data_IF_417434182883
#
_entry.id   IF_417434182883
#
_cell.length_a   1.000
_cell.length_b   1.000
_cell.length_c   1.000
_cell.angle_alpha   90.00
_cell.angle_beta   90.00
_cell.angle_gamma   90.00
#
_symmetry.space_group_name_H-M   'P 1'
#
loop_
_entity.id
_entity.type
_entity.pdbx_description
1 polymer ?
#
# COMPACT_ATOMS: atom_id res chain seq x y z
N UNK A 1 -3.37 -22.13 -9.45
CA UNK A 1 -4.31 -21.26 -10.00
C UNK A 1 -4.86 -20.77 -8.25
N UNK A 2 -3.98 -19.89 -8.12
CA UNK A 2 -4.72 -19.23 -6.49
C UNK A 2 -5.86 -19.05 -6.60
N UNK A 3 -6.73 -19.20 -5.58
CA UNK A 3 -8.04 -19.05 -5.23
C UNK A 3 -7.96 -17.54 -4.97
N UNK A 4 -7.03 -17.24 -4.89
CA UNK A 4 -7.24 -15.43 -4.23
C UNK A 4 -6.63 -14.64 -5.14
N UNK A 5 -5.99 -14.94 -6.35
CA UNK A 5 -5.77 -13.89 -7.62
C UNK A 5 -6.55 -13.07 -8.48
N UNK A 6 -7.94 -13.18 -7.63
CA UNK A 6 -9.13 -12.85 -8.39
C UNK A 6 -9.05 -10.93 -7.80
N UNK A 7 -8.54 -10.03 -8.58
CA UNK A 7 -8.64 -8.56 -8.33
C UNK A 7 -10.35 -8.36 -7.74
N UNK A 8 -10.40 -7.66 -6.87
CA UNK A 8 -10.98 -6.72 -6.18
C UNK A 8 -11.44 -5.54 -6.90
N UNK A 9 -13.20 -5.63 -7.42
CA UNK A 9 -13.43 -4.77 -8.47
C UNK A 9 -12.92 -4.92 -9.97
N UNK A 10 -13.55 -4.27 -10.60
CA UNK A 10 -13.81 -4.33 -12.41
C UNK A 10 -12.37 -3.79 -12.90
N UNK A 11 -11.77 -4.40 -13.78
CA UNK A 11 -10.36 -4.03 -13.95
C UNK A 11 -10.95 -3.36 -15.75
N UNK A 12 -10.16 -2.01 -15.85
CA UNK A 12 -10.65 -1.19 -16.98
C UNK A 12 -9.51 -1.33 -18.12
N UNK A 13 -10.11 -1.45 -19.38
CA UNK A 13 -8.92 -1.88 -20.37
C UNK A 13 -7.41 -0.83 -20.01
N UNK A 14 -6.55 -1.32 -20.38
CA UNK A 14 -5.33 -0.46 -20.14
C UNK A 14 -5.35 0.50 -21.89
N UNK A 15 -4.90 1.38 -21.82
CA UNK A 15 -3.86 2.37 -22.70
C UNK A 15 -2.67 1.45 -23.38
N UNK A 16 -1.98 2.03 -24.46
CA UNK A 16 -0.89 1.52 -24.94
C UNK A 16 0.21 2.58 -24.30
N UNK A 17 1.67 1.68 -24.16
CA UNK A 17 2.79 2.55 -23.76
C UNK A 17 2.78 3.75 -23.69
N UNK A 18 2.86 5.14 -22.57
CA UNK A 18 3.17 5.82 -22.54
C UNK A 18 4.11 6.43 -21.95
N UNK A 19 4.70 7.84 -22.02
CA UNK A 19 5.69 8.26 -20.56
C UNK A 19 6.34 9.37 -21.67
N UNK A 20 7.16 10.25 -20.36
CA UNK A 20 7.98 11.41 -20.25
C UNK A 20 9.28 11.21 -19.97
N UNK A 21 10.32 11.87 -20.21
CA UNK A 21 11.58 12.01 -19.60
C UNK A 21 11.51 13.66 -19.54
N UNK A 22 12.34 13.42 -17.87
CA UNK A 22 12.63 14.68 -17.40
C UNK A 22 13.90 15.05 -17.61
N UNK A 23 14.02 16.24 -17.84
CA UNK A 23 16.13 16.50 -16.97
C UNK A 23 15.84 18.01 -16.89
N UNK A 24 16.36 18.73 -15.48
CA UNK A 24 16.19 19.56 -15.13
C UNK A 24 15.30 20.01 -14.82
N UNK A 25 14.12 19.70 -14.83
CA UNK A 25 12.94 20.15 -15.03
C UNK A 25 12.22 20.33 -16.20
N UNK A 26 13.12 20.08 -17.22
CA UNK A 26 12.30 20.13 -18.70
C UNK A 26 11.60 18.61 -19.20
N UNK A 27 10.87 18.84 -19.96
CA UNK A 27 10.41 17.42 -20.61
C UNK A 27 11.33 17.10 -22.05
N UNK A 28 11.94 15.99 -21.92
CA UNK A 28 13.06 16.01 -23.25
C UNK A 28 12.58 15.03 -24.26
N UNK A 29 11.56 14.26 -23.47
CA UNK A 29 11.24 13.25 -24.88
C UNK A 29 9.83 12.89 -24.23
N UNK A 30 8.82 12.42 -24.96
CA UNK A 30 7.72 12.23 -25.04
C UNK A 30 7.09 11.14 -25.67
N UNK A 31 6.17 10.40 -25.70
CA UNK A 31 5.71 9.15 -26.13
C UNK A 31 4.06 9.07 -25.73
N UNK A 32 3.45 8.27 -26.48
CA UNK A 32 2.08 7.93 -26.65
C UNK A 32 0.60 9.09 -26.25
N UNK A 33 -0.14 8.39 -25.05
CA UNK A 33 -1.01 9.42 -24.78
C UNK A 33 -1.28 9.55 -23.02
N UNK A 34 -0.74 10.78 -22.68
CA UNK A 34 -0.29 11.07 -21.62
C UNK A 34 -1.16 11.71 -20.75
N UNK A 35 -2.56 11.67 -21.62
CA UNK A 35 -3.76 12.59 -20.96
C UNK A 35 -3.95 11.40 -20.48
N UNK A 36 -4.20 10.29 -20.70
CA UNK A 36 -4.97 8.88 -20.78
C UNK A 36 -4.66 8.25 -18.95
N UNK A 37 -6.20 8.30 -18.51
CA UNK A 37 -6.34 8.40 -16.91
C UNK A 37 -6.30 6.11 -17.07
N UNK A 38 -5.49 5.97 -16.67
CA UNK A 38 -4.92 3.92 -16.18
C UNK A 38 -4.76 4.19 -14.67
N UNK A 39 -4.92 2.27 -14.46
CA UNK A 39 -5.44 2.25 -13.45
C UNK A 39 -3.67 1.88 -12.87
N UNK A 40 -3.08 2.31 -12.23
CA UNK A 40 -1.98 2.61 -11.04
C UNK A 40 -1.20 1.25 -11.04
N UNK A 41 -2.29 0.26 -10.35
CA UNK A 41 -1.45 -0.82 -9.93
C UNK A 41 -0.76 -0.98 -8.54
N UNK A 42 0.25 -1.53 -8.26
CA UNK A 42 1.29 -1.10 -7.58
C UNK A 42 2.09 0.25 -7.35
N UNK A 43 1.88 0.85 -8.22
CA UNK A 43 2.30 2.50 -8.00
C UNK A 43 1.48 2.80 -6.82
N UNK A 44 0.05 2.73 -6.30
CA UNK A 44 -0.65 2.83 -5.28
C UNK A 44 0.21 2.77 -4.40
N UNK A 45 0.94 2.18 -3.77
CA UNK A 45 2.14 1.70 -2.67
C UNK A 45 2.96 2.92 -2.49
N UNK A 46 2.86 3.11 -3.61
CA UNK A 46 3.84 4.79 -3.48
C UNK A 46 2.99 5.88 -2.95
N UNK A 47 2.11 5.94 -3.08
CA UNK A 47 0.93 7.01 -2.96
C UNK A 47 0.56 6.89 -1.37
N UNK A 48 0.34 5.23 -1.10
CA UNK A 48 -0.15 4.82 0.29
C UNK A 48 1.49 5.82 1.20
N UNK A 49 2.78 5.52 0.62
CA UNK A 49 3.94 5.61 1.25
C UNK A 49 3.57 6.91 1.87
N UNK A 50 3.17 7.99 0.97
CA UNK A 50 3.10 9.27 1.19
C UNK A 50 1.98 9.66 2.34
N UNK A 51 0.88 8.99 2.24
CA UNK A 51 -0.20 8.91 2.83
C UNK A 51 -0.01 9.03 4.37
N UNK A 52 0.82 7.82 4.89
CA UNK A 52 1.72 7.43 6.12
C UNK A 52 2.89 8.82 6.12
N UNK A 53 3.50 9.36 4.84
CA UNK A 53 4.31 10.36 5.84
C UNK A 53 4.01 11.72 5.96
N UNK A 54 3.20 11.84 5.60
CA UNK A 54 1.90 13.57 6.01
C UNK A 54 1.46 12.99 7.04
N UNK A 55 0.68 11.99 7.92
CA UNK A 55 0.70 11.17 9.29
C UNK A 55 1.80 11.74 9.82
N UNK A 56 2.90 11.57 9.63
CA UNK A 56 3.96 11.77 10.55
C UNK A 56 4.29 13.26 10.28
N UNK A 57 4.38 13.91 9.55
CA UNK A 57 4.70 15.02 9.08
C UNK A 57 3.34 15.82 10.35
N UNK A 58 2.62 15.53 9.91
CA UNK A 58 1.12 16.13 11.47
C UNK A 58 1.28 15.60 12.60
N UNK A 59 1.84 14.84 12.83
CA UNK A 59 2.08 14.20 14.33
C UNK A 59 1.11 13.09 14.64
N UNK A 60 0.25 12.49 13.96
CA UNK A 60 -0.54 11.33 13.73
C UNK A 60 0.37 10.29 14.39
N UNK A 61 0.93 10.52 13.45
CA UNK A 61 2.47 9.11 14.07
C UNK A 61 3.43 9.65 14.38
N UNK A 62 3.85 9.39 15.75
CA UNK A 62 4.70 10.79 16.29
C UNK A 62 6.54 9.96 16.35
N UNK A 63 6.20 8.51 15.60
CA UNK A 63 7.55 8.03 15.68
C UNK A 63 7.43 6.66 14.80
N UNK A 64 7.37 6.22 13.66
CA UNK A 64 7.52 5.67 12.70
C UNK A 64 8.14 3.63 13.15
N UNK A 65 8.82 3.75 14.24
CA UNK A 65 9.26 2.98 15.29
C UNK A 65 8.50 1.99 16.56
N UNK A 66 7.65 3.28 16.55
CA UNK A 66 6.25 2.98 17.41
C UNK A 66 5.13 1.39 16.92
N UNK A 67 4.94 0.76 17.69
CA UNK A 67 3.97 -0.24 17.48
C UNK A 67 2.84 0.09 16.66
N UNK A 68 2.35 -0.58 15.50
CA UNK A 68 0.97 0.05 15.02
C UNK A 68 -0.08 -0.12 15.87
N UNK A 69 -0.22 -1.34 16.66
CA UNK A 69 -1.33 -1.27 17.97
C UNK A 69 -1.62 -0.83 18.62
N UNK A 70 -0.33 0.34 19.20
CA UNK A 70 -0.34 1.46 20.08
C UNK A 70 -1.17 2.85 19.55
N UNK A 71 -1.27 2.85 18.19
CA UNK A 71 -2.37 3.58 17.67
C UNK A 71 -3.83 3.35 17.48
N UNK A 72 -3.83 1.41 16.76
CA UNK A 72 -4.62 1.12 15.71
C UNK A 72 -5.12 0.31 16.93
N UNK A 73 -6.77 0.14 17.66
CA UNK A 73 -7.33 -0.84 18.15
C UNK A 73 -7.57 -1.68 17.55
N UNK A 74 -8.16 -1.84 15.93
CA UNK A 74 -8.21 -3.10 15.47
C UNK A 74 -7.81 -4.38 15.67
N UNK A 75 -8.45 -5.28 15.94
CA UNK A 75 -7.82 -6.90 16.76
C UNK A 75 -6.80 -7.19 15.52
N UNK A 76 -6.87 -6.90 14.08
CA UNK A 76 -6.13 -7.37 13.01
C UNK A 76 -4.45 -7.20 13.59
N UNK A 77 -4.21 -5.93 14.43
CA UNK A 77 -2.83 -5.52 15.04
C UNK A 77 -2.85 -5.64 16.28
N UNK A 78 -3.57 -6.24 17.12
CA UNK A 78 -3.77 -6.76 18.59
C UNK A 78 -3.36 -8.18 18.84
N UNK A 79 -3.34 -8.76 17.69
CA UNK A 79 -3.04 -10.25 18.06
C UNK A 79 -1.11 -10.74 18.78
N UNK A 80 -0.71 -11.51 19.57
CA UNK A 80 0.46 -11.56 20.13
C UNK A 80 1.89 -11.63 19.19
N UNK A 81 1.32 -11.81 17.81
CA UNK A 81 2.45 -12.14 16.67
C UNK A 81 2.12 -10.72 16.12
N UNK A 82 1.20 -9.64 15.89
CA UNK A 82 1.43 -8.71 15.07
C UNK A 82 1.74 -7.18 15.73
N UNK A 83 0.85 -7.45 17.15
CA UNK A 83 1.10 -6.41 17.52
C UNK A 83 2.75 -5.96 18.47
N UNK A 84 3.57 -6.40 18.11
CA UNK A 84 4.90 -5.36 18.20
C UNK A 84 5.25 -5.40 16.97
N UNK A 85 4.68 -5.18 15.41
CA UNK A 85 5.00 -5.11 14.18
C UNK A 85 4.90 -3.16 14.28
N UNK A 86 5.95 -2.58 13.77
CA UNK A 86 6.07 -1.12 13.54
C UNK A 86 5.51 -0.72 12.28
N UNK A 87 5.42 0.73 12.18
CA UNK A 87 4.96 1.62 11.04
C UNK A 87 6.39 1.74 10.21
N UNK A 88 7.65 1.54 10.22
CA UNK A 88 8.78 1.37 9.41
C UNK A 88 8.94 -0.57 9.24
N UNK A 89 8.38 -1.16 9.83
CA UNK A 89 8.36 -2.50 8.97
C UNK A 89 7.15 -2.73 8.16
N UNK A 90 5.95 -2.19 8.38
CA UNK A 90 5.07 -2.08 7.16
C UNK A 90 5.43 -1.35 6.20
N UNK A 91 6.17 -0.03 6.20
CA UNK A 91 6.35 0.60 4.92
C UNK A 91 7.67 -0.12 4.33
N UNK A 92 8.32 -0.74 4.93
CA UNK A 92 9.56 -1.49 4.16
C UNK A 92 9.01 -3.18 3.86
N UNK A 93 7.79 -3.16 4.07
CA UNK A 93 7.58 -4.89 3.67
C UNK A 93 8.29 -5.68 4.31
N UNK A 94 8.90 -5.54 5.92
CA UNK A 94 9.38 -6.59 6.46
C UNK A 94 8.56 -6.54 8.26
N UNK A 95 7.20 -6.49 7.96
CA UNK A 95 6.44 -6.70 9.06
C UNK A 95 6.20 -8.18 9.39
N UNK A 96 6.50 -8.82 8.39
CA UNK A 96 5.70 -10.33 8.69
C UNK A 96 4.28 -10.45 9.18
N UNK A 97 3.26 -9.23 9.19
CA UNK A 97 2.37 -9.29 9.39
C UNK A 97 1.06 -10.93 9.27
N UNK A 98 0.22 -11.30 9.98
CA UNK A 98 -0.21 -12.49 9.68
C UNK A 98 -1.45 -12.03 10.47
N UNK A 99 -2.42 -13.16 9.10
CA UNK A 99 -4.03 -12.77 9.28
C UNK A 99 -4.81 -13.24 7.99
N UNK A 100 -5.93 -12.90 8.36
CA UNK A 100 -6.65 -12.33 6.89
C UNK A 100 -7.72 -11.10 6.55
N UNK A 101 -7.57 -10.54 5.66
CA UNK A 101 -7.61 -9.46 5.24
C UNK A 101 -8.92 -9.52 4.42
N UNK A 102 -9.98 -9.03 4.55
CA UNK A 102 -11.33 -9.11 3.91
C UNK A 102 -11.08 -10.25 2.59
N UNK A 103 -11.02 -11.30 3.53
CA UNK A 103 -11.12 -12.56 2.87
C UNK A 103 -10.08 -13.04 2.44
N UNK A 104 -8.50 -12.21 2.69
CA UNK A 104 -7.35 -13.01 1.81
C UNK A 104 -6.58 -13.22 3.02
N UNK A 105 -6.01 -14.11 3.08
CA UNK A 105 -4.98 -14.64 4.13
C UNK A 105 -3.60 -14.40 3.74
N UNK A 106 -2.77 -13.87 4.49
CA UNK A 106 -1.43 -13.40 4.20
C UNK A 106 -0.26 -13.94 3.63
N UNK A 107 -0.48 -15.20 2.95
CA UNK A 107 0.24 -15.98 2.31
C UNK A 107 -0.40 -15.72 0.96
N UNK A 108 -1.37 -15.09 0.95
CA UNK A 108 -1.68 -14.57 -0.64
C UNK A 108 -1.22 -14.04 -1.62
N UNK A 109 -1.48 -13.28 -2.66
CA UNK A 109 -0.79 -11.88 -3.39
C UNK A 109 0.56 -11.94 -2.72
N UNK A 110 1.02 -12.93 -3.04
CA UNK A 110 3.33 -12.79 -3.06
C UNK A 110 3.88 -13.45 -4.41
N UNK A 111 4.58 -12.63 -4.59
CA UNK A 111 5.66 -13.78 -5.52
C UNK A 111 5.43 -15.11 -5.23
N UNK A 112 4.93 -15.77 -6.32
CA UNK A 112 5.23 -17.64 -5.96
C UNK A 112 6.64 -17.75 -6.12
N UNK A 113 6.78 -18.58 -5.15
CA UNK A 113 7.76 -19.56 -4.35
C UNK A 113 7.81 -20.85 -5.02
N UNK A 114 9.15 -21.35 -4.65
CA UNK A 114 9.58 -22.88 -5.30
C UNK A 114 8.80 -23.78 -4.41
N UNK A 115 8.18 -23.58 -2.78
CA UNK A 115 7.04 -24.38 -2.39
C UNK A 115 6.72 -23.67 -1.45
N UNK A 116 5.56 -23.10 -1.52
CA UNK A 116 4.66 -22.62 -1.08
C UNK A 116 3.92 -22.94 0.62
N UNK A 117 4.00 -24.82 -0.23
CA UNK A 117 3.50 -25.44 1.42
C UNK A 117 4.73 -25.26 2.76
N UNK A 118 5.88 -24.91 2.46
CA UNK A 118 6.95 -24.45 3.48
C UNK A 118 6.64 -23.61 4.04
N UNK A 119 5.79 -22.39 3.61
CA UNK A 119 5.57 -21.20 4.34
C UNK A 119 4.32 -21.82 5.62
N UNK A 120 3.70 -22.49 4.97
CA UNK A 120 2.71 -22.91 5.99
C UNK A 120 3.18 -23.63 6.68
N UNK A 121 4.26 -23.95 7.26
CA UNK A 121 4.69 -24.66 7.83
C UNK A 121 5.19 -24.09 9.25
N UNK A 122 6.28 -23.53 8.49
CA UNK A 122 6.97 -22.49 9.22
C UNK A 122 6.73 -21.26 10.29
N UNK A 123 5.07 -20.88 9.93
CA UNK A 123 4.83 -20.10 10.45
C UNK A 123 5.01 -18.50 10.06
N UNK A 124 4.43 -17.55 10.50
CA UNK A 124 4.24 -16.25 10.11
C UNK A 124 6.19 -15.88 10.41
N UNK A 125 6.71 -14.93 9.43
CA UNK A 125 7.71 -14.71 9.63
C UNK A 125 8.02 -13.84 10.62
N UNK A 126 8.89 -13.84 11.38
CA UNK A 126 9.41 -13.12 12.52
C UNK A 126 10.12 -11.31 12.13
N UNK A 127 8.86 -10.36 12.91
CA UNK A 127 8.90 -9.04 12.64
C UNK A 127 9.98 -8.61 12.24
N UNK A 128 10.25 -7.90 11.31
CA UNK A 128 11.44 -7.15 10.94
C UNK A 128 12.48 -8.43 10.30
N UNK A 129 12.54 -9.52 10.50
CA UNK A 129 13.59 -10.65 10.25
C UNK A 129 14.13 -10.61 8.81
N UNK A 130 12.46 -10.56 7.33
CA UNK A 130 12.66 -10.30 5.86
C UNK A 130 12.08 -9.42 5.40
N UNK A 131 12.32 -9.16 4.57
CA UNK A 131 11.83 -8.32 3.33
C UNK A 131 10.56 -8.89 2.58
N UNK A 132 9.41 -9.15 2.08
CA UNK A 132 8.65 -9.61 1.35
C UNK A 132 7.58 -9.08 0.72
N UNK A 133 7.92 -9.31 -0.02
CA UNK A 133 6.23 -8.67 -0.93
C UNK A 133 5.64 -9.11 -1.17
N UNK A 134 3.82 -8.72 -0.32
CA UNK A 134 2.82 -8.70 -0.08
C UNK A 134 2.37 -7.97 0.06
N UNK A 135 0.57 -8.07 -1.06
CA UNK A 135 0.03 -7.20 -0.73
C UNK A 135 -1.02 -7.36 -0.18
N UNK A 136 -1.24 -8.30 0.51
CA UNK A 136 -2.38 -8.01 2.06
C UNK A 136 -1.88 -7.36 2.83
N UNK A 137 -0.41 -7.39 3.06
CA UNK A 137 -0.06 -7.02 4.45
C UNK A 137 0.53 -5.37 4.05
N UNK A 138 0.57 -5.03 2.32
CA UNK A 138 0.36 -3.64 2.20
C UNK A 138 -0.60 -3.15 2.40
N UNK A 139 -2.11 -3.79 2.12
CA UNK A 139 -3.56 -3.19 2.48
C UNK A 139 -3.79 -3.47 3.82
N UNK A 140 -2.97 -3.85 4.43
CA UNK A 140 -3.35 -3.95 6.17
C UNK A 140 -2.51 -2.55 6.70
N UNK A 141 -1.63 -2.03 6.21
CA UNK A 141 -1.01 -0.92 6.44
C UNK A 141 -1.55 0.48 5.97
N UNK A 142 -2.91 0.15 4.42
CA UNK A 142 -3.53 0.35 4.36
C UNK A 142 -4.60 0.87 5.44
N UNK A 143 -4.85 0.02 6.09
CA UNK A 143 -5.98 0.03 6.75
C UNK A 143 -5.90 1.06 8.24
N UNK A 144 -4.45 0.47 8.43
CA UNK A 144 -3.83 1.16 9.83
C UNK A 144 -3.68 2.62 9.42
N UNK A 145 -3.39 2.96 8.33
CA UNK A 145 -3.30 4.37 8.19
C UNK A 145 -4.37 4.94 7.71
N UNK A 146 -5.95 4.35 7.40
CA UNK A 146 -7.28 4.68 7.44
C UNK A 146 -7.67 5.11 9.07
N UNK A 147 -7.36 3.93 10.27
CA UNK A 147 -7.95 4.25 11.50
C UNK A 147 -6.66 5.69 11.96
N UNK A 148 -5.72 5.98 11.59
CA UNK A 148 -4.57 7.06 12.08
C UNK A 148 -5.78 8.77 11.07
N UNK A 149 -5.70 8.59 10.31
CA UNK A 149 -6.08 10.15 9.03
C UNK A 149 -8.13 10.01 9.87
N UNK A 150 -8.88 8.86 10.12
CA UNK A 150 -10.16 9.07 10.12
C UNK A 150 -10.60 9.61 9.38
N UNK A 151 -10.00 9.74 7.58
CA UNK A 151 -10.64 9.97 6.73
C UNK A 151 -10.56 9.21 5.03
N UNK A 152 -10.50 9.07 4.28
CA UNK A 152 -10.39 8.55 3.00
C UNK A 152 -8.93 8.97 2.36
N UNK A 153 -8.02 7.89 2.73
CA UNK A 153 -6.62 8.18 1.81
C UNK A 153 -6.30 8.81 1.29
N UNK A 154 -7.28 8.68 -0.05
CA UNK A 154 -7.23 9.43 -1.42
C UNK A 154 -7.82 10.87 -1.33
N UNK A 155 -8.21 10.87 -0.58
CA UNK A 155 -8.86 12.47 -0.16
C UNK A 155 -7.58 13.17 0.84
N UNK A 156 -6.82 12.78 1.54
CA UNK A 156 -6.05 13.14 2.34
C UNK A 156 -4.78 13.63 1.05
N UNK A 157 -4.63 12.34 0.20
CA UNK A 157 -3.84 12.23 -1.24
C UNK A 157 -4.05 13.56 -1.99
N UNK A 158 -5.16 13.57 -2.33
CA UNK A 158 -5.63 14.88 -3.03
C UNK A 158 -5.31 16.04 -2.92
N UNK A 159 -5.84 16.36 -1.20
CA UNK A 159 -5.93 17.86 -0.76
C UNK A 159 -4.32 17.96 -0.38
N UNK A 160 -3.86 17.29 0.10
CA UNK A 160 -2.29 17.21 0.69
C UNK A 160 -1.05 16.96 -0.76
N UNK A 161 -1.15 16.62 -1.74
CA UNK A 161 -0.36 16.40 -2.45
C UNK A 161 -0.96 16.79 -4.06
N UNK A 162 -1.71 16.09 -4.21
CA UNK A 162 -2.15 15.97 -6.12
C UNK A 162 -2.72 17.79 -6.40
N UNK A 163 -3.95 18.27 -5.56
CA UNK A 163 -4.36 19.58 -5.50
C UNK A 163 -2.92 20.61 -5.59
N UNK A 164 -2.27 20.46 -4.72
CA UNK A 164 -1.00 21.49 -4.45
C UNK A 164 -0.10 21.61 -5.49
N UNK A 165 0.27 20.35 -6.13
CA UNK A 165 1.22 20.17 -7.49
C UNK A 165 0.24 20.33 -8.86
N UNK A 166 -0.72 20.50 -8.82
CA UNK A 166 -1.47 20.52 -9.99
C UNK A 166 -1.75 19.68 -10.76
N UNK A 167 -2.17 18.38 -10.45
CA UNK A 167 -2.47 17.18 -10.76
C UNK A 167 -3.60 17.42 -11.29
N UNK A 168 -4.57 17.15 -12.60
CA UNK A 168 -5.48 17.12 -13.02
C UNK A 168 -6.54 15.91 -11.95
N UNK A 169 -7.66 16.76 -12.05
CA UNK A 169 -9.18 15.62 -10.80
C UNK A 169 -9.33 14.38 -11.34
N UNK A 170 -8.46 13.75 -12.30
CA UNK A 170 -8.69 12.36 -13.04
C UNK A 170 -8.37 11.43 -12.04
N UNK A 171 -7.48 11.62 -10.74
CA UNK A 171 -7.03 11.22 -9.51
C UNK A 171 -7.83 10.60 -8.23
N UNK A 172 -9.58 11.31 -9.06
CA UNK A 172 -10.54 10.85 -7.82
C UNK A 172 -11.07 9.42 -7.53
N UNK A 173 -11.62 9.42 -6.70
CA UNK A 173 -11.84 7.93 -6.49
C UNK A 173 -12.95 7.81 -7.22
N UNK A 174 -13.01 6.45 -7.79
CA UNK A 174 -14.68 6.54 -8.49
C UNK A 174 -15.80 6.42 -7.75
N UNK A 175 -16.47 7.49 -8.17
CA UNK A 175 -17.76 7.60 -7.56
C UNK A 175 -18.38 6.08 -7.40
N UNK A 176 -18.69 5.50 -6.09
CA UNK A 176 -19.18 3.89 -5.71
C UNK A 176 -20.53 4.33 -6.23
#
# INVERSE_FOLDING_TARGET
>A
FEPFSSPVGELRPRGGPAGIILRDGYIVAEWGDLERVDMTFSISKTFLSHTVGLAVEDGLIADVNTPVSALVEDPLFQTDHNRPITWDQMLRQTSGWSGTLWGKPDWADRPARDNPARDLIAGPPVPGAAWEYNDVRVNALALAALHVWQEPLAQVLDDRIMTPIGSSGSCRPLDT
#
